data_IF_966267023410
#
_entry.id   IF_966267023410
#
_cell.length_a   1.000
_cell.length_b   1.000
_cell.length_c   1.000
_cell.angle_alpha   90.00
_cell.angle_beta   90.00
_cell.angle_gamma   90.00
#
_symmetry.space_group_name_H-M   'P 1'
#
loop_
_entity.id
_entity.type
_entity.pdbx_description
1 polymer ?
#
# COMPACT_ATOMS: atom_id res chain seq x y z
N UNK A 1 -12.92 13.96 -7.28
CA UNK A 1 -14.00 12.72 -7.94
C UNK A 1 -14.77 13.17 -6.88
N UNK A 2 -15.94 12.98 -8.29
CA UNK A 2 -17.48 12.86 -7.30
C UNK A 2 -18.12 11.64 -8.51
N UNK A 3 -18.87 10.30 -7.96
CA UNK A 3 -19.15 10.18 -8.53
C UNK A 3 -20.88 9.76 -8.08
N UNK A 4 -21.90 9.86 -9.07
CA UNK A 4 -23.18 9.89 -8.42
C UNK A 4 -23.73 8.76 -8.58
N UNK A 5 -23.10 8.31 -7.67
CA UNK A 5 -23.17 6.73 -7.04
C UNK A 5 -22.57 6.42 -5.56
N UNK A 6 -22.84 5.36 -4.78
CA UNK A 6 -22.36 4.81 -3.64
C UNK A 6 -22.22 3.39 -3.90
N UNK A 7 -21.30 2.94 -2.91
CA UNK A 7 -21.27 1.82 -3.23
C UNK A 7 -21.07 0.88 -2.03
N UNK A 8 -21.74 -0.58 -2.08
CA UNK A 8 -21.35 -0.77 -0.53
C UNK A 8 -19.88 -1.43 0.11
N UNK A 9 -18.97 -1.58 -1.21
CA UNK A 9 -17.31 -2.08 -1.05
C UNK A 9 -16.52 -1.08 -1.61
N UNK A 10 -15.62 -0.91 -1.39
CA UNK A 10 -13.78 -0.30 -1.91
C UNK A 10 -13.16 -1.79 -1.71
N UNK A 11 -12.18 -1.67 -2.66
CA UNK A 11 -10.94 -2.69 -2.57
C UNK A 11 -10.16 -1.99 -3.16
N UNK A 12 -8.89 -1.85 -2.30
CA UNK A 12 -7.53 -1.29 -2.61
C UNK A 12 -6.52 -2.85 -2.21
N UNK A 13 -6.09 -3.34 -3.45
CA UNK A 13 -5.43 -4.03 -4.06
C UNK A 13 -3.90 -4.06 -4.77
N UNK A 14 -2.53 -3.71 -4.40
CA UNK A 14 -1.49 -3.74 -5.25
C UNK A 14 -1.45 -2.28 -5.84
N UNK A 15 -2.36 -1.24 -5.58
CA UNK A 15 -2.86 0.32 -5.70
C UNK A 15 -2.32 1.52 -4.93
N UNK A 16 -3.00 2.10 -4.70
CA UNK A 16 -2.19 3.26 -4.12
C UNK A 16 -2.36 2.76 -2.27
N UNK A 17 -3.20 1.97 -2.01
CA UNK A 17 -3.28 1.56 -0.29
C UNK A 17 -2.79 0.23 -0.22
N UNK A 18 -1.98 -0.56 0.39
CA UNK A 18 -2.11 -1.74 0.51
C UNK A 18 -1.09 -1.62 2.24
N UNK A 19 -1.80 -3.11 2.86
CA UNK A 19 -1.25 -3.42 4.35
C UNK A 19 0.26 -3.91 4.33
N UNK A 20 0.64 -3.43 4.85
CA UNK A 20 2.39 -4.23 4.76
C UNK A 20 2.59 -4.34 6.47
N UNK A 21 2.39 -6.01 6.61
CA UNK A 21 2.46 -6.71 7.36
C UNK A 21 3.89 -7.66 7.71
N UNK A 22 4.18 -6.93 8.85
CA UNK A 22 5.50 -7.07 9.38
C UNK A 22 5.44 -7.59 10.87
N UNK A 23 5.55 -8.93 10.79
CA UNK A 23 5.61 -9.76 12.64
C UNK A 23 3.74 -9.23 13.15
N UNK A 24 4.14 -8.92 13.93
CA UNK A 24 3.01 -8.04 14.65
C UNK A 24 2.04 -6.48 14.24
N UNK A 25 3.36 -6.18 13.66
CA UNK A 25 2.64 -4.72 13.04
C UNK A 25 1.79 -4.59 11.56
N UNK A 26 1.20 -3.49 11.40
CA UNK A 26 0.85 -3.71 10.27
C UNK A 26 0.27 -1.69 9.91
N UNK A 27 1.44 -1.93 9.33
CA UNK A 27 1.94 -0.42 8.37
C UNK A 27 1.00 -0.18 7.34
N UNK A 28 0.51 1.11 6.83
CA UNK A 28 -0.42 1.06 5.63
C UNK A 28 1.28 2.00 4.43
N UNK A 29 1.16 0.71 3.83
CA UNK A 29 2.05 1.11 2.54
C UNK A 29 1.54 2.15 1.32
N UNK A 30 1.96 2.89 1.27
CA UNK A 30 1.69 4.01 -0.22
C UNK A 30 2.50 4.49 -1.05
N UNK A 31 1.71 5.44 -2.03
CA UNK A 31 2.73 5.93 -3.51
C UNK A 31 2.66 7.26 -2.96
N UNK A 32 1.85 8.02 -2.20
CA UNK A 32 1.58 9.32 -1.79
C UNK A 32 2.56 9.78 -0.82
N UNK A 33 3.25 11.44 -1.01
CA UNK A 33 4.35 11.96 -0.37
C UNK A 33 3.94 12.18 0.78
N UNK A 34 2.86 13.08 0.98
CA UNK A 34 2.35 13.18 2.48
C UNK A 34 1.33 12.35 2.94
N UNK A 35 1.07 12.54 4.16
CA UNK A 35 0.02 11.99 4.79
C UNK A 35 -1.64 12.49 4.32
N UNK A 36 -1.50 14.38 4.08
CA UNK A 36 -2.92 15.00 3.72
C UNK A 36 -3.54 14.69 2.60
N UNK A 37 -2.12 13.26 1.86
CA UNK A 37 -2.77 13.58 0.50
C UNK A 37 -3.54 11.91 0.71
N UNK A 38 -3.08 11.12 1.73
CA UNK A 38 -4.01 9.91 2.24
C UNK A 38 -5.23 10.07 2.59
N UNK A 39 -5.53 11.14 3.19
CA UNK A 39 -6.56 11.32 4.56
C UNK A 39 -7.77 11.98 3.28
N UNK A 40 -7.13 12.46 2.06
CA UNK A 40 -8.34 13.38 1.07
C UNK A 40 -8.47 12.06 0.41
N UNK A 41 -7.53 11.17 0.16
CA UNK A 41 -7.98 9.98 -0.70
C UNK A 41 -8.78 9.48 -0.11
N UNK A 42 -8.52 8.86 1.22
CA UNK A 42 -9.53 7.77 1.73
C UNK A 42 -10.78 8.72 2.38
N UNK A 43 -11.28 10.09 2.62
CA UNK A 43 -12.25 10.46 2.71
C UNK A 43 -12.84 10.48 1.56
N UNK A 44 -12.15 10.58 0.22
CA UNK A 44 -13.13 10.91 -1.10
C UNK A 44 -13.44 8.95 -1.11
N UNK A 45 -13.09 8.17 -0.72
CA UNK A 45 -13.25 6.74 -1.13
C UNK A 45 -14.67 6.74 -0.19
N UNK A 46 -14.66 7.01 1.23
CA UNK A 46 -15.33 7.39 2.17
C UNK A 46 -16.86 7.66 2.11
N UNK A 47 -16.38 8.91 0.96
CA UNK A 47 -18.10 9.76 0.22
C UNK A 47 -18.59 9.10 -0.78
N UNK A 48 -17.90 7.88 -1.27
CA UNK A 48 -18.65 7.25 -2.04
C UNK A 48 -19.21 5.64 -1.58
N UNK A 49 -19.07 5.24 -0.51
CA UNK A 49 -19.50 4.39 0.11
C UNK A 49 -21.06 4.54 0.89
N UNK A 50 -21.68 3.51 0.89
CA UNK A 50 -22.85 3.47 1.62
C UNK A 50 -22.49 3.42 3.07
N UNK A 51 -23.61 4.15 3.95
CA UNK A 51 -23.37 3.95 5.71
C UNK A 51 -23.08 2.38 5.65
N UNK A 52 -22.05 2.34 7.15
CA UNK A 52 -21.71 1.04 6.69
C UNK A 52 -21.11 0.10 5.57
N UNK A 53 -20.85 0.50 4.62
CA UNK A 53 -19.87 0.22 4.04
C UNK A 53 -18.54 -0.31 4.11
N UNK A 54 -17.77 -1.02 3.90
CA UNK A 54 -16.75 -1.47 3.48
C UNK A 54 -15.65 -0.92 2.74
N UNK A 55 -14.72 -0.89 3.42
CA UNK A 55 -13.15 -0.66 2.34
C UNK A 55 -12.13 -2.29 3.05
N UNK A 56 -11.60 -2.62 2.44
CA UNK A 56 -10.87 -3.64 1.79
C UNK A 56 -9.49 -3.33 1.81
N UNK A 57 -8.40 -3.42 2.53
CA UNK A 57 -7.18 -2.49 2.21
C UNK A 57 -6.10 -4.42 2.13
N UNK A 58 -5.80 -5.21 0.78
CA UNK A 58 -5.09 -5.78 0.78
C UNK A 58 -3.75 -6.35 2.08
N UNK A 59 -3.51 -7.08 2.30
CA UNK A 59 -2.19 -7.21 2.51
C UNK A 59 -1.44 -8.08 2.17
N UNK A 60 0.15 -7.42 1.73
CA UNK A 60 1.41 -7.61 1.56
C UNK A 60 2.31 -7.84 2.69
N UNK A 61 3.39 -8.61 1.98
CA UNK A 61 4.66 -8.89 3.34
C UNK A 61 5.74 -8.23 2.76
N UNK A 62 6.72 -7.74 3.67
CA UNK A 62 7.75 -6.78 3.48
C UNK A 62 8.35 -7.39 2.43
N UNK A 63 8.51 -6.00 1.50
CA UNK A 63 9.87 -5.58 0.31
C UNK A 63 11.17 -6.35 1.01
N UNK A 64 11.28 -7.39 -0.12
CA UNK A 64 12.60 -8.05 -0.23
C UNK A 64 13.23 -7.90 -1.59
N UNK A 65 14.75 -8.08 -1.13
CA UNK A 65 15.42 -8.02 -2.38
C UNK A 65 15.39 -9.39 -3.04
N UNK A 66 14.80 -9.70 -4.31
CA UNK A 66 14.49 -10.51 -4.99
C UNK A 66 14.84 -10.48 -6.27
N UNK A 67 15.35 -11.83 -7.50
CA UNK A 67 15.90 -12.22 -8.19
C UNK A 67 15.48 -13.51 -9.01
N UNK A 68 15.27 -13.08 -10.18
CA UNK A 68 14.38 -13.79 -11.48
C UNK A 68 15.04 -14.25 -12.62
N UNK A 69 15.26 -15.78 -12.68
CA UNK A 69 15.73 -15.90 -14.57
C UNK A 69 14.63 -15.88 -15.07
N UNK A 70 14.67 -15.01 -16.02
CA UNK A 70 13.31 -15.10 -17.25
C UNK A 70 13.70 -15.78 -18.30
N UNK A 71 12.97 -16.31 -19.41
CA UNK A 71 13.24 -16.94 -20.84
C UNK A 71 14.32 -15.31 -21.71
N UNK A 72 15.35 -15.98 -22.59
CA UNK A 72 16.04 -15.74 -23.63
C UNK A 72 17.36 -14.89 -22.49
N UNK A 73 17.48 -15.69 -21.50
CA UNK A 73 18.90 -15.05 -20.57
C UNK A 73 18.40 -13.57 -19.74
N UNK A 74 17.51 -13.19 -19.91
CA UNK A 74 17.16 -11.94 -19.14
C UNK A 74 17.17 -12.47 -17.17
N UNK A 75 17.84 -11.21 -16.74
CA UNK A 75 17.64 -11.47 -15.28
C UNK A 75 16.40 -10.02 -14.62
N UNK A 76 15.60 -10.43 -14.32
CA UNK A 76 15.02 -9.78 -13.10
C UNK A 76 15.67 -10.02 -12.21
N UNK A 77 15.95 -8.41 -11.58
CA UNK A 77 16.20 -8.11 -10.00
C UNK A 77 15.39 -7.02 -9.08
N UNK A 78 14.78 -6.92 -8.31
CA UNK A 78 14.75 -6.00 -7.04
C UNK A 78 15.41 -5.58 -6.28
N UNK A 79 15.47 -4.71 -5.59
CA UNK A 79 16.46 -4.22 -4.86
C UNK A 79 15.96 -3.12 -3.96
N UNK A 80 15.74 -3.19 -2.46
CA UNK A 80 14.93 -2.61 -1.38
C UNK A 80 16.14 -1.61 -0.84
N UNK A 81 15.85 -0.56 -1.25
CA UNK A 81 16.85 0.17 0.15
C UNK A 81 16.19 1.16 0.63
N UNK A 82 15.98 1.38 1.98
CA UNK A 82 15.46 2.56 3.43
C UNK A 82 16.57 3.48 3.01
N UNK A 83 15.65 5.13 2.70
CA UNK A 83 15.82 6.13 2.37
C UNK A 83 15.65 7.12 3.28
N UNK A 84 14.65 6.54 4.13
CA UNK A 84 14.05 7.49 5.39
C UNK A 84 13.52 6.95 6.17
N UNK A 85 13.32 7.18 7.67
CA UNK A 85 12.33 7.56 8.57
C UNK A 85 11.86 8.34 9.58
N UNK A 86 11.01 8.87 9.92
CA UNK A 86 10.67 9.40 10.84
C UNK A 86 9.58 8.60 11.94
N UNK A 87 9.34 9.50 13.02
CA UNK A 87 8.40 8.98 13.93
C UNK A 87 6.95 8.11 13.58
N UNK A 88 6.26 9.07 12.45
CA UNK A 88 5.05 8.53 11.65
C UNK A 88 5.19 7.84 10.48
N UNK A 89 6.48 7.66 9.42
CA UNK A 89 6.48 7.09 8.16
C UNK A 89 8.32 6.69 8.17
N UNK A 90 8.30 5.45 7.58
CA UNK A 90 9.25 4.86 6.89
C UNK A 90 9.48 5.06 5.45
N UNK A 91 10.62 5.26 5.05
CA UNK A 91 10.28 5.40 3.27
C UNK A 91 11.58 4.53 2.38
N UNK A 92 10.93 4.05 1.83
CA UNK A 92 12.26 3.20 1.00
C UNK A 92 11.76 3.24 -0.61
N UNK A 93 12.97 3.17 -1.11
CA UNK A 93 13.22 3.27 -2.69
C UNK A 93 13.43 2.18 -3.17
N UNK A 94 12.77 1.22 -3.89
CA UNK A 94 12.19 0.39 -4.41
C UNK A 94 13.10 0.21 -6.58
N UNK A 95 14.43 -0.32 -6.49
CA UNK A 95 14.56 -0.59 -7.77
C UNK A 95 14.47 -1.88 -8.60
N UNK A 96 14.07 -1.86 -9.63
CA UNK A 96 13.67 -2.87 -10.70
C UNK A 96 14.77 -3.02 -11.80
N UNK A 97 15.24 -3.41 -12.14
CA UNK A 97 16.31 -4.12 -13.21
C UNK A 97 15.98 -5.15 -13.98
N UNK A 98 15.68 -5.20 -15.43
CA UNK A 98 15.87 -6.46 -16.42
C UNK A 98 17.79 -6.17 -16.92
N UNK A 99 18.05 -7.55 -16.75
CA UNK A 99 19.37 -7.74 -17.57
C UNK A 99 19.74 -8.59 -18.36
N UNK A 100 21.24 -8.50 -19.33
CA UNK A 100 20.89 -9.42 -19.87
C UNK A 100 22.63 -9.47 -20.15
N UNK A 101 23.34 -10.30 -19.86
CA UNK A 101 24.61 -10.74 -20.42
C UNK A 101 25.37 -9.58 -19.59
N UNK A 102 24.86 -9.53 -18.13
CA UNK A 102 25.65 -8.15 -17.73
C UNK A 102 24.95 -6.69 -17.59
N UNK A 103 23.99 -6.08 -19.26
CA UNK A 103 24.00 -5.43 -19.33
C UNK A 103 22.54 -4.90 -18.70
N UNK A 104 22.12 -3.24 -18.30
CA UNK A 104 20.77 -3.16 -18.08
C UNK A 104 20.17 -2.82 -19.10
N UNK A 105 18.78 -3.83 -19.47
CA UNK A 105 17.77 -3.54 -20.91
C UNK A 105 16.93 -2.49 -20.68
N UNK A 106 16.35 -3.03 -19.02
CA UNK A 106 15.67 -1.59 -18.38
C UNK A 106 15.61 -1.68 -16.89
N UNK A 107 15.22 -0.59 -17.00
CA UNK A 107 14.94 -0.13 -15.09
C UNK A 107 14.05 1.01 -14.98
N UNK A 108 13.40 0.64 -13.56
CA UNK A 108 12.61 1.82 -13.15
C UNK A 108 13.00 1.92 -11.34
N UNK A 109 12.47 3.28 -11.17
CA UNK A 109 13.02 3.34 -9.44
C UNK A 109 11.55 3.92 -9.35
N UNK A 110 11.17 3.54 -7.85
CA UNK A 110 10.11 4.08 -7.50
C UNK A 110 10.50 4.38 -5.46
N UNK A 111 9.69 5.35 -5.10
CA UNK A 111 9.77 5.51 -3.61
C UNK A 111 7.99 5.16 -3.33
N UNK A 112 8.56 4.28 -1.57
CA UNK A 112 6.86 3.83 -0.90
C UNK A 112 7.34 4.41 0.69
N UNK A 113 6.34 4.96 0.80
CA UNK A 113 6.18 5.47 2.33
C UNK A 113 5.09 4.29 3.17
N UNK A 114 5.88 3.89 4.55
CA UNK A 114 4.79 3.17 5.13
C UNK A 114 5.01 3.90 6.33
N UNK A 115 3.80 4.35 6.58
CA UNK A 115 2.96 4.76 7.81
C UNK A 115 2.87 3.61 8.67
N UNK A 116 3.30 4.23 9.82
CA UNK A 116 3.35 3.28 11.30
C UNK A 116 1.89 3.12 11.72
N UNK A 117 1.91 1.74 11.71
CA UNK A 117 0.33 1.68 12.24
C UNK A 117 -0.59 2.30 13.00
N UNK A 118 -0.09 2.71 14.35
CA UNK A 118 -0.58 3.97 15.32
C UNK A 118 -0.94 5.25 14.34
N UNK A 119 -0.47 5.36 13.35
CA UNK A 119 -0.54 6.60 12.47
C UNK A 119 -1.56 5.98 11.47
N UNK A 120 -1.25 5.50 10.76
CA UNK A 120 -2.47 4.53 9.94
C UNK A 120 -4.10 4.73 11.07
N UNK A 121 -3.92 4.37 11.81
CA UNK A 121 -5.07 4.21 12.57
C UNK A 121 -5.97 5.50 12.46
N UNK A 122 -5.18 6.85 13.10
CA UNK A 122 -5.23 8.20 13.18
C UNK A 122 -6.17 8.24 11.84
N UNK A 123 -5.11 8.10 10.85
CA UNK A 123 -5.44 8.77 9.20
C UNK A 123 -6.77 8.31 9.02
N UNK A 124 -7.16 6.90 9.23
CA UNK A 124 -8.06 5.85 9.13
C UNK A 124 -9.82 6.71 9.72
N UNK A 125 -9.34 6.64 11.19
CA UNK A 125 -10.03 7.30 11.65
C UNK A 125 -10.73 8.81 11.37
N UNK A 126 -9.79 9.50 10.74
CA UNK A 126 -10.00 10.77 10.37
C UNK A 126 -10.88 10.98 8.71
N UNK A 127 -10.26 10.06 8.21
CA UNK A 127 -10.87 9.46 6.86
C UNK A 127 -12.39 9.28 7.13
N UNK A 128 -13.08 8.99 8.26
CA UNK A 128 -14.08 8.25 7.94
C UNK A 128 -14.32 6.73 8.35
N UNK A 129 -13.99 5.84 8.51
CA UNK A 129 -13.65 4.56 8.67
C UNK A 129 -13.01 4.13 10.02
N UNK A 130 -13.46 2.78 10.33
CA UNK A 130 -13.04 2.06 11.70
C UNK A 130 -12.75 0.87 11.24
N UNK A 131 -11.13 0.24 11.77
CA UNK A 131 -10.78 -1.56 11.95
C UNK A 131 -11.90 -2.00 12.69
N UNK A 132 -12.33 -3.31 11.47
CA UNK A 132 -13.45 -4.20 12.03
C UNK A 132 -12.82 -5.85 12.25
N UNK A 133 -11.73 -6.16 11.45
CA UNK A 133 -11.12 -7.24 11.26
C UNK A 133 -10.27 -7.46 10.41
N UNK A 134 -9.80 -8.54 10.49
CA UNK A 134 -8.41 -9.20 9.39
C UNK A 134 -9.81 -9.85 8.74
N UNK A 135 -10.10 -10.62 7.57
CA UNK A 135 -10.98 -11.22 7.19
C UNK A 135 -10.20 -12.91 6.92
N UNK A 136 -10.99 -13.92 6.96
CA UNK A 136 -10.50 -15.21 7.51
C UNK A 136 -9.20 -15.62 6.75
N UNK A 137 -9.26 -15.03 5.48
CA UNK A 137 -8.92 -15.62 4.33
C UNK A 137 -6.94 -14.94 4.64
N UNK A 138 -6.69 -13.79 5.98
CA UNK A 138 -5.47 -13.42 5.61
C UNK A 138 -4.90 -12.63 4.65
N UNK A 139 -6.10 -12.46 3.97
CA UNK A 139 -5.40 -11.32 2.86
C UNK A 139 -6.31 -9.67 2.70
N UNK A 140 -7.13 -9.75 3.48
CA UNK A 140 -7.50 -8.09 3.76
C UNK A 140 -7.39 -7.63 5.38
N UNK A 141 -7.01 -6.12 5.32
CA UNK A 141 -7.97 -5.80 6.30
C UNK A 141 -9.26 -5.28 6.38
N UNK A 142 -10.28 -5.18 7.43
CA UNK A 142 -11.73 -4.68 6.79
C UNK A 142 -11.48 -4.28 7.44
N UNK A 143 -12.08 -2.24 7.17
CA UNK A 143 -12.56 -1.26 7.54
C UNK A 143 -13.94 -0.86 7.32
N UNK A 144 -14.86 -0.22 8.34
CA UNK A 144 -16.62 -0.17 7.83
C UNK A 144 -16.15 1.31 7.97
N UNK A 145 -17.42 1.79 7.38
CA UNK A 145 -17.37 3.91 6.93
C UNK A 145 -18.27 4.06 8.02
N UNK A 146 -17.75 5.04 8.87
CA UNK A 146 -18.58 5.64 10.35
C UNK A 146 -19.93 6.50 9.48
#
# INVERSE_FOLDING_TARGET
MDLEETFDIAVSSGGVWVINQRGDKSDLGNHTNEIPQDIKGLTNVAKHLCQEGLLLLSIQGEHKNYQKNLPTGIVYSQEIEKIGENDEIESIEKSYFFKKDGEILAQQKLNLNYIKQWKKEEIMEQAGFSFVSIHESQKFHVYCKK
#
